data_IF_677060517032
#
_entry.id   IF_677060517032
#
_cell.length_a   1.000
_cell.length_b   1.000
_cell.length_c   1.000
_cell.angle_alpha   90.00
_cell.angle_beta   90.00
_cell.angle_gamma   90.00
#
_symmetry.space_group_name_H-M   'P 1'
#
loop_
_entity.id
_entity.type
_entity.pdbx_description
1 polymer ?
#
# COMPACT_ATOMS: atom_id res chain seq x y z
N UNK A 1 7.28 12.84 -5.84
CA UNK A 1 5.89 12.54 -5.29
C UNK A 1 5.28 13.32 -5.45
N UNK A 2 3.65 13.01 -6.18
CA UNK A 2 2.56 13.76 -6.24
C UNK A 2 1.57 13.13 -5.30
N UNK A 3 1.03 14.02 -4.84
CA UNK A 3 -0.55 13.66 -3.73
C UNK A 3 -1.93 14.35 -4.39
N UNK A 4 -2.96 13.73 -4.65
CA UNK A 4 -4.78 13.77 -5.06
C UNK A 4 -5.25 13.81 -4.28
N UNK A 5 -5.78 15.04 -3.70
CA UNK A 5 -6.53 15.27 -2.50
C UNK A 5 -8.05 15.05 -3.55
N UNK A 6 -9.39 13.99 -2.68
CA UNK A 6 -10.47 13.93 -2.72
C UNK A 6 -11.50 14.03 -1.51
N UNK A 7 -12.53 14.43 -1.50
CA UNK A 7 -13.63 14.87 -0.31
C UNK A 7 -13.09 16.03 0.31
N UNK A 8 -14.02 16.37 1.27
CA UNK A 8 -13.73 17.78 2.18
C UNK A 8 -12.93 17.49 3.49
N UNK A 9 -11.79 18.61 3.33
CA UNK A 9 -11.05 18.94 3.97
C UNK A 9 -11.19 18.82 5.78
N UNK A 10 -12.37 19.11 6.04
CA UNK A 10 -12.86 19.52 7.39
C UNK A 10 -13.28 17.89 7.73
N UNK A 11 -13.83 16.95 6.92
CA UNK A 11 -13.32 15.06 7.42
C UNK A 11 -12.11 14.49 7.87
N UNK A 12 -12.39 13.33 8.38
CA UNK A 12 -11.18 12.75 9.04
C UNK A 12 -9.94 12.39 7.61
N UNK A 13 -8.58 12.44 7.70
CA UNK A 13 -8.19 12.07 6.77
C UNK A 13 -7.32 11.08 6.37
N UNK A 14 -7.36 10.04 5.43
CA UNK A 14 -7.30 9.07 5.01
C UNK A 14 -6.06 8.65 3.95
N UNK A 15 -4.91 8.64 4.11
CA UNK A 15 -3.93 8.36 3.26
C UNK A 15 -3.88 7.08 2.27
N UNK A 16 -3.44 6.75 1.66
CA UNK A 16 -3.77 5.78 0.67
C UNK A 16 -2.68 5.67 -0.40
N UNK A 17 -1.21 4.64 -0.11
CA UNK A 17 -0.22 4.74 -0.93
C UNK A 17 -0.66 3.11 -1.55
N UNK A 18 0.15 3.22 -2.68
CA UNK A 18 -0.46 2.31 -3.89
C UNK A 18 0.80 1.29 -3.67
N UNK A 19 0.86 0.32 -4.04
CA UNK A 19 1.77 -1.23 -4.63
C UNK A 19 3.09 -0.65 -6.00
N UNK A 20 3.64 -1.91 -5.64
CA UNK A 20 4.54 -1.80 -7.03
C UNK A 20 4.27 -1.90 -8.21
N UNK A 21 4.32 -1.16 -9.34
CA UNK A 21 3.54 -1.18 -10.37
C UNK A 21 2.43 -0.91 -10.58
N UNK A 22 2.00 0.14 -9.73
CA UNK A 22 0.46 0.77 -10.07
C UNK A 22 0.87 2.14 -9.76
N UNK A 23 -0.49 2.68 -10.28
CA UNK A 23 -0.72 4.29 -9.84
C UNK A 23 -1.90 4.59 -8.61
N UNK A 24 -2.16 5.32 -8.43
CA UNK A 24 -3.26 6.01 -7.13
C UNK A 24 -4.67 5.61 -7.03
N UNK A 25 -4.96 5.48 -8.83
CA UNK A 25 -6.06 4.50 -9.66
C UNK A 25 -6.45 3.75 -9.29
N UNK A 26 -5.74 2.64 -9.13
CA UNK A 26 -6.31 1.62 -8.06
C UNK A 26 -6.96 1.84 -6.84
N UNK A 27 -6.55 2.85 -6.36
CA UNK A 27 -7.70 2.85 -5.61
C UNK A 27 -9.16 3.62 -5.81
N UNK A 28 -9.43 3.98 -6.86
CA UNK A 28 -10.91 4.99 -7.43
C UNK A 28 -11.87 4.50 -6.97
N UNK A 29 -12.46 3.14 -7.17
CA UNK A 29 -13.62 2.57 -6.53
C UNK A 29 -13.39 2.77 -5.03
N UNK A 30 -12.62 2.55 -4.43
CA UNK A 30 -12.41 2.66 -2.82
C UNK A 30 -12.82 4.39 -2.78
N UNK A 31 -12.28 5.59 -2.98
CA UNK A 31 -11.88 6.59 -3.30
C UNK A 31 -13.65 6.77 -2.92
N UNK A 32 -14.20 6.70 -3.79
CA UNK A 32 -15.50 7.10 -4.77
C UNK A 32 -16.60 6.45 -3.23
N UNK A 33 -16.28 5.42 -2.59
CA UNK A 33 -16.84 4.73 -1.40
C UNK A 33 -16.72 6.09 -0.47
N UNK A 34 -15.39 6.73 -0.13
CA UNK A 34 -15.24 7.20 1.14
C UNK A 34 -15.16 8.92 1.17
N UNK A 35 -14.66 9.45 -0.06
CA UNK A 35 -15.21 10.54 -0.32
C UNK A 35 -16.09 11.79 0.35
N UNK A 36 -16.81 11.33 0.78
CA UNK A 36 -17.89 11.60 1.47
C UNK A 36 -17.78 11.70 2.94
N UNK A 37 -17.28 10.91 3.14
CA UNK A 37 -16.98 10.46 4.84
C UNK A 37 -15.37 10.94 5.09
N UNK A 38 -14.15 11.12 4.18
CA UNK A 38 -13.00 11.14 4.56
C UNK A 38 -12.55 12.30 3.91
N UNK A 39 -10.82 13.23 3.93
CA UNK A 39 -10.46 13.96 3.24
C UNK A 39 -9.34 12.99 3.00
N UNK A 40 -9.47 12.10 1.58
CA UNK A 40 -8.76 11.25 0.91
C UNK A 40 -7.76 11.95 0.54
N UNK A 41 -6.05 11.36 0.92
CA UNK A 41 -4.72 11.68 0.04
C UNK A 41 -4.20 10.47 -0.70
N UNK A 42 -4.36 10.56 -1.69
CA UNK A 42 -3.65 9.37 -2.72
C UNK A 42 -2.46 9.56 -3.19
N UNK A 43 -1.44 8.64 -2.83
CA UNK A 43 -0.53 8.81 -3.11
C UNK A 43 -0.07 8.48 -4.49
N UNK A 44 0.67 8.96 -5.52
CA UNK A 44 1.65 8.90 -6.76
C UNK A 44 3.02 8.78 -6.58
N UNK A 45 3.10 7.33 -6.15
CA UNK A 45 5.14 7.17 -6.11
C UNK A 45 5.75 7.12 -7.13
N UNK A 46 6.68 7.85 -6.82
CA UNK A 46 7.90 7.67 -7.61
C UNK A 46 8.15 7.08 -8.52
N UNK A 47 8.83 6.76 -9.79
CA UNK A 47 8.91 5.66 -10.68
C UNK A 47 7.38 4.79 -10.82
N UNK A 48 6.40 5.23 -10.62
CA UNK A 48 4.97 4.72 -11.05
C UNK A 48 4.00 5.65 -11.11
N UNK A 49 4.36 6.72 -12.30
CA UNK A 49 3.60 8.01 -12.37
C UNK A 49 2.81 7.79 -13.20
N UNK A 50 1.85 8.68 -13.75
CA UNK A 50 0.71 8.75 -14.76
C UNK A 50 1.03 9.37 -16.25
N UNK A 51 1.99 10.77 -15.69
CA UNK A 51 2.09 12.06 -16.95
C UNK A 51 3.94 12.35 -16.90
N UNK A 52 4.63 11.95 -16.16
CA UNK A 52 5.87 12.24 -15.99
C UNK A 52 6.38 11.20 -15.18
N UNK A 53 8.20 11.77 -16.08
CA UNK A 53 8.82 10.35 -15.41
C UNK A 53 9.43 10.88 -14.42
N UNK A 54 9.45 10.15 -13.17
CA UNK A 54 10.03 10.51 -11.89
C UNK A 54 10.95 9.29 -11.83
N UNK A 55 12.03 9.13 -10.63
CA UNK A 55 12.89 7.91 -10.34
C UNK A 55 12.40 7.71 -8.71
N UNK A 56 12.40 6.29 -8.74
CA UNK A 56 12.19 5.76 -7.75
C UNK A 56 13.31 5.09 -6.77
N UNK A 57 14.17 6.17 -6.11
CA UNK A 57 14.97 5.85 -4.87
C UNK A 57 15.13 4.75 -4.16
N UNK A 58 14.17 5.02 -3.22
CA UNK A 58 13.90 4.19 -1.93
C UNK A 58 12.63 3.67 -1.43
N UNK A 59 12.28 3.13 -0.66
CA UNK A 59 11.66 3.26 0.57
C UNK A 59 11.46 3.99 1.56
N UNK A 60 12.45 4.26 1.97
CA UNK A 60 12.59 5.21 2.81
C UNK A 60 12.71 6.67 2.66
N UNK A 61 13.30 7.30 1.15
CA UNK A 61 12.90 8.40 0.55
C UNK A 61 11.57 8.48 0.12
N UNK A 62 10.74 7.27 -0.38
CA UNK A 62 9.43 7.89 -0.08
C UNK A 62 8.74 7.71 0.95
N UNK A 63 8.48 7.13 2.28
CA UNK A 63 8.38 7.89 3.42
C UNK A 63 8.66 8.84 3.80
N UNK A 64 9.70 9.68 3.44
CA UNK A 64 10.09 11.05 3.92
C UNK A 64 9.20 11.78 3.43
N UNK A 65 9.13 11.60 1.93
CA UNK A 65 8.33 12.62 1.35
C UNK A 65 7.09 12.61 1.49
N UNK A 66 6.72 11.35 2.14
CA UNK A 66 5.22 11.32 2.83
C UNK A 66 5.02 11.90 4.06
N UNK A 67 5.78 12.16 4.84
CA UNK A 67 5.97 12.31 5.93
C UNK A 67 6.35 13.98 5.66
N UNK A 68 7.38 14.54 5.11
CA UNK A 68 7.05 16.07 4.45
C UNK A 68 5.93 16.79 4.39
N UNK A 69 4.99 15.70 3.34
CA UNK A 69 3.67 16.27 3.01
C UNK A 69 2.62 16.54 4.18
N UNK A 70 2.50 15.40 5.10
CA UNK A 70 1.77 15.05 6.61
C UNK A 70 1.84 16.40 7.48
N UNK A 71 3.14 16.68 7.33
CA UNK A 71 3.82 17.69 8.46
C UNK A 71 3.41 19.43 8.33
N UNK A 72 3.84 19.59 6.31
CA UNK A 72 3.24 20.49 5.48
C UNK A 72 1.41 21.16 5.65
N UNK A 73 0.71 19.68 5.57
CA UNK A 73 -0.66 19.71 5.10
C UNK A 73 -1.47 19.37 5.89
N UNK A 74 -1.09 18.69 6.90
CA UNK A 74 -1.59 18.49 8.01
C UNK A 74 -1.28 18.18 9.20
N UNK A 75 -0.27 18.73 9.70
CA UNK A 75 -0.36 19.64 10.83
C UNK A 75 0.53 17.94 11.95
N UNK A 76 1.30 17.51 10.92
CA UNK A 76 1.68 16.19 11.15
C UNK A 76 0.69 14.68 11.76
N UNK A 77 -0.58 15.12 11.54
CA UNK A 77 -1.16 13.96 11.65
C UNK A 77 -2.16 13.87 10.73
N UNK A 78 -2.67 12.04 10.18
CA UNK A 78 -3.74 11.55 9.72
C UNK A 78 -4.44 10.56 10.64
N UNK A 79 -4.92 10.53 10.26
CA UNK A 79 -6.24 9.71 11.11
C UNK A 79 -6.09 8.22 10.72
N UNK A 80 -6.49 7.90 9.67
CA UNK A 80 -6.39 6.36 9.20
C UNK A 80 -5.25 6.77 7.56
N UNK A 81 -4.50 5.47 7.68
CA UNK A 81 -3.83 4.53 6.77
C UNK A 81 -3.96 3.52 5.91
N UNK A 82 -3.76 3.53 4.75
CA UNK A 82 -3.78 2.39 3.61
C UNK A 82 -2.63 1.85 3.13
N UNK A 83 -1.81 1.08 3.40
CA UNK A 83 -0.62 0.56 2.22
C UNK A 83 -0.61 -0.28 1.87
N UNK A 84 -1.01 -0.62 0.33
CA UNK A 84 -1.04 -1.93 -0.09
C UNK A 84 0.07 -2.20 -0.82
N UNK A 85 0.83 -3.42 -0.33
CA UNK A 85 2.02 -4.39 -0.73
C UNK A 85 3.41 -2.95 -0.66
N UNK A 86 4.00 -2.56 -1.84
CA UNK A 86 4.66 -1.50 -1.60
C UNK A 86 4.41 -0.32 -0.52
N UNK A 87 3.15 0.00 -0.98
CA UNK A 87 2.56 1.20 0.38
C UNK A 87 2.88 0.79 1.45
N UNK A 88 2.29 -0.84 1.98
CA UNK A 88 2.44 -1.22 3.25
C UNK A 88 3.87 -0.73 3.91
N UNK A 89 4.45 -1.49 2.62
CA UNK A 89 6.08 -1.07 2.96
C UNK A 89 6.62 0.08 3.44
N UNK A 90 6.31 1.20 2.67
CA UNK A 90 6.25 2.62 3.00
C UNK A 90 5.81 3.09 4.23
N UNK A 91 4.85 2.81 4.45
CA UNK A 91 3.83 2.73 5.29
C UNK A 91 4.51 2.31 7.18
N UNK A 92 4.97 0.95 6.65
CA UNK A 92 5.78 0.56 8.03
C UNK A 92 7.14 1.22 7.88
N UNK A 93 7.77 1.78 7.29
CA UNK A 93 8.83 2.94 7.48
C UNK A 93 8.36 4.20 8.37
N UNK A 94 7.11 4.73 7.72
CA UNK A 94 6.43 6.21 8.27
C UNK A 94 5.96 5.71 9.62
N UNK A 95 5.92 4.55 10.06
CA UNK A 95 5.25 4.29 11.45
C UNK A 95 7.01 4.15 12.35
N UNK A 96 7.87 3.78 11.29
CA UNK A 96 9.04 3.39 11.89
C UNK A 96 9.71 4.64 12.49
N UNK A 97 9.74 5.73 12.15
CA UNK A 97 10.15 7.23 11.91
C UNK A 97 9.53 8.06 12.70
N UNK A 98 8.43 8.08 13.11
CA UNK A 98 7.89 8.23 14.10
C UNK A 98 8.00 9.64 13.51
N UNK A 99 7.62 10.22 12.97
CA UNK A 99 7.97 12.01 13.06
C UNK A 99 6.62 12.49 12.75
N UNK A 100 5.60 11.24 12.47
CA UNK A 100 4.16 11.88 12.30
C UNK A 100 3.22 11.12 13.17
N UNK A 101 2.26 11.57 13.36
CA UNK A 101 0.85 10.78 14.17
C UNK A 101 0.12 10.16 13.00
N UNK A 102 -0.15 8.75 13.34
CA UNK A 102 -1.16 7.79 12.28
C UNK A 102 -2.34 7.26 13.34
N UNK A 103 -3.29 7.35 13.05
CA UNK A 103 -4.23 7.03 14.31
C UNK A 103 -4.91 5.78 13.99
N UNK A 104 -4.65 5.17 12.73
CA UNK A 104 -5.11 3.59 12.64
C UNK A 104 -4.02 3.30 11.09
N UNK A 105 -3.30 2.32 11.42
CA UNK A 105 -2.34 2.02 10.05
C UNK A 105 -2.99 0.64 10.04
N UNK A 106 -3.37 0.61 7.94
CA UNK A 106 -3.83 -0.62 7.71
C UNK A 106 -2.16 -1.31 6.45
N UNK A 107 -2.12 -2.25 6.62
CA UNK A 107 -0.84 -3.00 5.89
C UNK A 107 -1.74 -4.09 5.57
N UNK A 108 -1.80 -3.41 3.96
CA UNK A 108 -2.34 -4.92 2.97
C UNK A 108 -1.16 -5.67 2.48
N UNK A 109 -0.85 -6.86 2.55
CA UNK A 109 -0.13 -7.85 2.17
C UNK A 109 0.99 -7.02 1.85
N UNK A 110 1.40 -6.85 2.97
CA UNK A 110 2.88 -5.51 3.32
C UNK A 110 4.48 -6.26 3.10
N UNK A 111 5.15 -6.56 3.05
CA UNK A 111 6.22 -7.56 2.41
C UNK A 111 7.35 -6.09 3.51
N UNK A 112 7.15 -6.58 5.30
CA UNK A 112 7.84 -6.17 6.11
C UNK A 112 9.23 -6.91 5.89
N UNK A 113 9.18 -8.40 6.10
CA UNK A 113 10.83 -8.69 6.07
C UNK A 113 11.82 -8.69 4.75
N UNK A 114 13.06 -8.57 5.33
CA UNK A 114 14.40 -8.32 4.02
C UNK A 114 14.46 -9.79 3.72
N UNK A 115 15.00 -10.13 2.24
CA UNK A 115 15.07 -10.96 1.65
C UNK A 115 16.83 -11.20 2.05
N UNK A 116 17.43 -11.67 2.01
CA UNK A 116 19.14 -12.24 1.62
C UNK A 116 19.56 -11.84 0.50
N UNK A 117 20.31 -10.97 0.47
CA UNK A 117 21.12 -10.33 -0.86
C UNK A 117 21.16 -11.04 -1.81
N UNK A 118 21.51 -12.49 -1.99
CA UNK A 118 21.57 -13.60 -3.12
C UNK A 118 20.54 -13.65 -3.45
N UNK A 119 19.51 -13.86 -2.76
CA UNK A 119 18.00 -14.12 -3.26
C UNK A 119 16.93 -12.47 -4.12
N UNK A 120 17.63 -11.58 -3.49
CA UNK A 120 16.78 -10.50 -4.06
C UNK A 120 17.59 -10.40 -5.34
N UNK A 121 18.56 -10.67 -5.84
CA UNK A 121 19.23 -10.39 -6.91
C UNK A 121 18.08 -11.19 -8.26
N UNK A 122 18.41 -12.49 -8.33
CA UNK A 122 17.33 -12.94 -9.34
C UNK A 122 15.61 -13.00 -9.22
N UNK A 123 15.18 -12.66 -7.92
CA UNK A 123 13.78 -12.45 -7.86
C UNK A 123 13.42 -11.23 -8.67
N UNK A 124 14.40 -10.03 -8.27
CA UNK A 124 13.95 -8.34 -9.06
C UNK A 124 13.91 -8.64 -10.57
N UNK A 125 14.97 -9.35 -10.65
CA UNK A 125 14.94 -9.78 -12.65
C UNK A 125 13.77 -10.47 -13.13
N UNK A 126 13.45 -11.11 -12.33
CA UNK A 126 12.03 -12.37 -12.35
C UNK A 126 10.71 -11.45 -12.48
N UNK A 127 10.85 -10.77 -11.17
CA UNK A 127 9.34 -9.06 -11.25
C UNK A 127 9.60 -8.32 -12.06
N UNK A 128 10.66 -8.25 -12.65
CA UNK A 128 10.99 -6.80 -13.98
C UNK A 128 10.26 -7.42 -15.17
N UNK A 129 10.92 -8.83 -15.54
CA UNK A 129 10.75 -9.98 -16.19
C UNK A 129 8.80 -9.73 -16.83
N UNK A 130 8.27 -10.32 -15.59
CA UNK A 130 6.69 -10.52 -15.45
C UNK A 130 6.04 -9.11 -15.36
N UNK A 131 6.58 -7.91 -14.95
CA UNK A 131 6.16 -6.89 -14.92
C UNK A 131 6.24 -6.32 -17.02
N UNK A 132 7.28 -6.42 -17.45
CA UNK A 132 7.62 -6.44 -19.07
C UNK A 132 6.79 -6.88 -19.60
N UNK A 133 6.34 -8.37 -19.40
CA UNK A 133 5.80 -8.94 -20.38
C UNK A 133 4.38 -8.85 -20.22
N UNK A 134 3.81 -8.16 -18.84
CA UNK A 134 2.67 -7.60 -18.86
C UNK A 134 2.12 -6.26 -19.65
N UNK A 135 3.09 -5.67 -19.80
CA UNK A 135 3.27 -3.86 -20.65
C UNK A 135 3.00 -4.91 -21.99
N UNK A 136 4.33 -5.57 -22.62
CA UNK A 136 4.85 -5.77 -23.76
C UNK A 136 3.35 -7.01 -24.58
N UNK A 137 3.23 -8.12 -23.75
CA UNK A 137 2.22 -8.89 -24.28
C UNK A 137 1.35 -9.01 -23.65
N UNK A 138 0.33 -7.74 -23.62
CA UNK A 138 -1.14 -7.67 -22.64
C UNK A 138 -2.16 -8.60 -23.01
N UNK A 139 -2.04 -8.31 -24.33
CA UNK A 139 -3.39 -9.20 -25.24
C UNK A 139 -2.96 -10.88 -25.17
N UNK A 140 -1.73 -10.85 -24.81
CA UNK A 140 -1.51 -12.75 -24.43
C UNK A 140 -2.47 -13.11 -23.47
N UNK A 141 -1.49 -11.87 -21.99
CA UNK A 141 -2.22 -12.52 -20.60
C UNK A 141 -3.46 -12.34 -20.66
N UNK A 142 -4.14 -11.20 -21.40
CA UNK A 142 -5.66 -10.83 -21.18
C UNK A 142 -6.54 -12.68 -21.29
N UNK A 143 -5.75 -12.93 -22.61
CA UNK A 143 -6.32 -14.53 -22.95
C UNK A 143 -5.94 -15.65 -22.24
N UNK A 144 -4.96 -15.83 -21.01
CA UNK A 144 -4.55 -16.42 -20.51
C UNK A 144 -5.48 -16.30 -18.86
N UNK A 145 -5.85 -15.06 -18.44
CA UNK A 145 -6.14 -14.75 -17.10
C UNK A 145 -7.74 -13.63 -17.32
N UNK A 146 -8.34 -14.28 -17.48
CA UNK A 146 -9.52 -13.72 -17.20
C UNK A 146 -10.36 -13.99 -16.10
N UNK A 147 -10.05 -12.68 -15.39
CA UNK A 147 -10.06 -11.97 -14.06
C UNK A 147 -10.59 -10.75 -13.98
N UNK A 148 -11.59 -10.16 -13.17
CA UNK A 148 -11.66 -8.49 -12.93
C UNK A 148 -10.12 -7.83 -12.64
N UNK A 149 -9.86 -9.10 -11.58
CA UNK A 149 -8.76 -8.58 -10.62
C UNK A 149 -7.17 -8.61 -11.59
N UNK A 150 -6.87 -9.90 -12.82
CA UNK A 150 -5.68 -9.46 -13.53
C UNK A 150 -6.43 -8.30 -14.68
N UNK A 151 -7.08 -8.05 -15.15
CA UNK A 151 -7.74 -7.00 -15.75
C UNK A 151 -7.21 -5.31 -15.71
N UNK A 152 -7.67 -4.89 -14.32
CA UNK A 152 -7.48 -3.94 -13.63
C UNK A 152 -5.70 -3.78 -13.41
N UNK A 153 -4.83 -5.28 -12.61
CA UNK A 153 -3.36 -4.91 -12.91
C UNK A 153 -2.77 -4.58 -14.19
N UNK A 154 -3.17 -5.34 -15.19
CA UNK A 154 -3.00 -5.18 -16.39
C UNK A 154 -2.78 -3.59 -17.18
N UNK A 155 -4.14 -2.85 -16.85
CA UNK A 155 -4.44 -1.47 -17.33
C UNK A 155 -3.64 -0.46 -16.43
N UNK A 156 -3.28 -1.22 -14.63
CA UNK A 156 -2.91 -0.35 -14.40
C UNK A 156 -0.90 -0.62 -14.69
N UNK A 157 -0.59 -1.34 -15.26
CA UNK A 157 1.12 -1.77 -15.69
C UNK A 157 0.64 -0.93 -17.17
N UNK A 158 -0.03 -0.80 -17.84
CA UNK A 158 -0.21 -0.08 -19.25
C UNK A 158 0.12 1.01 -18.73
N UNK A 159 -0.55 1.95 -17.61
CA UNK A 159 -0.34 3.37 -17.61
C UNK A 159 0.88 4.03 -16.68
N UNK A 160 1.66 3.12 -16.16
CA UNK A 160 2.60 3.70 -15.07
C UNK A 160 3.83 3.30 -15.59
N UNK A 161 3.86 2.06 -16.80
CA UNK A 161 5.24 1.62 -17.09
C UNK A 161 5.64 2.47 -18.57
N UNK A 162 5.29 3.05 -18.99
CA UNK A 162 6.13 3.89 -20.17
C UNK A 162 6.72 5.36 -19.49
N UNK A 163 6.17 5.57 -18.00
CA UNK A 163 7.28 6.87 -17.26
C UNK A 163 8.20 5.81 -16.21
N UNK A 164 8.26 4.95 -15.52
CA UNK A 164 9.27 4.28 -14.38
C UNK A 164 9.96 2.89 -15.17
N UNK A 165 9.35 2.58 -16.23
CA UNK A 165 10.08 1.62 -17.05
C UNK A 165 10.26 0.17 -15.62
N UNK A 166 11.32 -0.59 -16.67
CA UNK A 166 12.42 -1.49 -15.66
C UNK A 166 12.74 -0.91 -14.50
N UNK A 167 13.39 0.24 -14.80
CA UNK A 167 14.45 0.51 -13.89
C UNK A 167 13.50 1.34 -12.58
N UNK A 168 12.47 1.46 -12.36
CA UNK A 168 11.51 1.29 -11.31
C UNK A 168 11.10 0.26 -10.43
N UNK A 169 10.51 -0.80 -11.41
CA UNK A 169 10.59 -2.00 -10.81
C UNK A 169 11.81 -2.55 -10.12
N UNK A 170 13.33 -2.60 -10.99
CA UNK A 170 14.26 -2.99 -10.57
C UNK A 170 14.29 -2.23 -9.07
N UNK A 171 14.43 -1.47 -8.69
CA UNK A 171 14.46 -0.46 -7.57
C UNK A 171 13.51 -0.36 -6.82
N UNK A 172 12.39 -0.54 -6.68
CA UNK A 172 11.51 -0.72 -5.91
C UNK A 172 11.65 -2.10 -5.45
N UNK A 173 11.58 -3.14 -6.19
CA UNK A 173 11.74 -4.42 -5.65
C UNK A 173 12.93 -4.71 -4.39
N UNK A 174 14.07 -4.05 -5.34
CA UNK A 174 15.42 -3.94 -4.40
C UNK A 174 15.43 -3.40 -3.10
N UNK A 175 14.92 -2.11 -3.09
CA UNK A 175 14.38 -1.43 -2.13
C UNK A 175 13.44 -2.47 -0.82
N UNK A 176 12.15 -2.32 -1.05
CA UNK A 176 11.37 -3.27 -0.57
C UNK A 176 12.00 -4.21 0.00
N UNK A 177 12.68 -5.00 -0.84
CA UNK A 177 13.13 -6.75 0.33
C UNK A 177 14.21 -6.66 0.72
N UNK A 178 15.42 -4.87 0.82
CA UNK A 178 16.38 -4.97 1.87
C UNK A 178 16.55 -3.84 2.48
N UNK A 179 15.06 -3.33 2.33
CA UNK A 179 14.77 -2.04 3.55
C UNK A 179 14.84 -2.94 4.77
N UNK A 180 14.92 -2.66 6.17
CA UNK A 180 14.41 -3.62 7.33
C UNK A 180 13.49 -2.81 8.02
N UNK A 181 12.68 -3.52 9.25
CA UNK A 181 11.89 -2.94 9.76
C UNK A 181 12.24 -3.47 11.10
N UNK A 182 12.63 -2.47 11.60
CA UNK A 182 12.93 -2.51 13.67
C UNK A 182 12.76 -2.28 14.50
N UNK A 183 11.63 -1.36 14.09
CA UNK A 183 10.28 -1.23 15.58
C UNK A 183 9.31 -0.64 14.73
N UNK A 184 8.25 -0.56 15.55
CA UNK A 184 6.69 0.25 15.12
C UNK A 184 6.31 0.86 16.45
N UNK A 185 6.20 2.08 16.58
CA UNK A 185 5.62 2.65 17.67
C UNK A 185 4.41 3.16 17.63
N UNK A 186 3.39 2.45 18.95
CA UNK A 186 2.61 2.97 19.43
C UNK A 186 1.61 3.35 18.61
N UNK A 187 0.75 2.24 17.58
CA UNK A 187 -0.62 3.12 16.77
C UNK A 187 -1.55 1.39 16.95
N UNK A 188 -3.02 1.95 16.38
CA UNK A 188 -3.55 0.60 16.02
C UNK A 188 -2.93 0.20 14.73
N UNK A 189 -2.65 -1.09 14.93
CA UNK A 189 -2.40 -1.60 13.40
C UNK A 189 -2.92 -3.05 12.82
N UNK A 190 -3.40 -2.79 11.57
CA UNK A 190 -4.11 -4.08 11.26
C UNK A 190 -3.24 -4.52 10.15
N UNK A 191 -2.96 -5.55 9.60
CA UNK A 191 -2.38 -6.49 8.52
C UNK A 191 -3.30 -7.29 7.94
N UNK A 192 -3.40 -6.98 6.50
CA UNK A 192 -4.66 -7.97 6.03
C UNK A 192 -3.84 -8.83 5.11
N UNK A 193 -4.26 -10.03 4.78
CA UNK A 193 -3.71 -10.71 3.53
C UNK A 193 -4.80 -11.67 2.66
N UNK A 194 -4.49 -12.30 2.13
CA UNK A 194 -4.89 -13.65 1.37
C UNK A 194 -5.06 -14.52 1.63
N UNK A 195 -5.77 -15.76 1.52
CA UNK A 195 -5.08 -17.33 1.71
C UNK A 195 -4.46 -17.40 0.97
N UNK A 196 -4.29 -17.40 -0.45
CA UNK A 196 -3.56 -17.88 -1.92
C UNK A 196 -2.01 -17.22 -1.61
N UNK A 197 -1.87 -16.62 -0.87
CA UNK A 197 -0.49 -15.54 -0.70
C UNK A 197 -0.08 -15.78 0.86
N UNK A 198 -0.63 -16.83 1.50
CA UNK A 198 -0.38 -17.36 3.11
C UNK A 198 1.01 -17.58 3.23
N UNK A 199 1.80 -18.37 2.17
CA UNK A 199 2.72 -18.40 2.41
C UNK A 199 4.12 -17.52 2.70
N UNK A 200 3.95 -16.34 1.64
CA UNK A 200 4.51 -15.19 1.94
C UNK A 200 4.22 -14.49 2.97
N UNK A 201 2.91 -14.29 3.22
CA UNK A 201 2.36 -13.59 4.64
C UNK A 201 2.26 -13.44 5.87
N UNK A 202 2.63 -15.11 6.34
CA UNK A 202 2.87 -15.79 7.69
C UNK A 202 4.17 -15.14 7.77
N UNK A 203 5.44 -15.58 7.24
CA UNK A 203 6.69 -14.79 7.86
C UNK A 203 6.58 -13.03 8.26
N UNK A 204 5.92 -12.51 7.49
CA UNK A 204 5.58 -10.91 7.72
C UNK A 204 4.49 -11.04 8.95
N UNK A 205 3.55 -11.25 9.22
CA UNK A 205 2.46 -11.79 10.41
C UNK A 205 3.84 -11.82 11.29
N UNK A 206 4.05 -12.56 11.81
CA UNK A 206 5.00 -12.84 12.53
C UNK A 206 6.08 -12.37 12.89
N UNK A 207 6.67 -11.13 12.01
CA UNK A 207 7.37 -10.16 12.36
C UNK A 207 6.72 -9.48 12.89
N UNK A 208 5.70 -8.50 12.23
CA UNK A 208 4.89 -7.19 12.57
C UNK A 208 4.48 -7.39 14.20
N UNK A 209 4.05 -8.86 14.12
CA UNK A 209 3.36 -9.04 15.98
C UNK A 209 4.68 -9.65 17.03
N UNK A 210 6.25 -9.85 16.28
CA UNK A 210 6.98 -9.27 17.42
C UNK A 210 7.48 -7.87 17.31
N UNK A 211 7.26 -7.17 16.88
CA UNK A 211 7.36 -5.64 16.95
C UNK A 211 6.53 -4.98 17.94
N UNK A 212 5.13 -5.52 17.27
CA UNK A 212 3.38 -4.84 17.87
C UNK A 212 2.90 -5.64 18.37
N UNK A 213 2.74 -6.16 19.57
CA UNK A 213 1.98 -7.46 19.69
C UNK A 213 0.17 -7.46 19.83
N UNK A 214 0.15 -5.81 19.71
CA UNK A 214 -1.71 -5.44 19.34
C UNK A 214 -1.51 -6.09 18.40
N UNK A 215 -1.07 -5.70 17.26
CA UNK A 215 -1.50 -6.03 15.73
C UNK A 215 -2.88 -6.78 15.49
N UNK A 216 -3.92 -6.35 15.06
CA UNK A 216 -4.64 -6.93 14.51
C UNK A 216 -4.52 -7.70 13.66
N UNK A 217 -4.72 -9.12 13.22
CA UNK A 217 -4.57 -9.96 11.84
C UNK A 217 -5.67 -10.51 11.23
N UNK A 218 -5.70 -9.87 9.79
CA UNK A 218 -6.96 -10.31 9.10
C UNK A 218 -6.64 -11.01 7.81
N UNK A 219 -7.22 -12.45 7.69
CA UNK A 219 -7.13 -13.24 6.40
C UNK A 219 -8.20 -13.52 5.62
N UNK A 220 -8.54 -13.25 4.51
CA UNK A 220 -9.50 -13.25 3.60
C UNK A 220 -9.31 -14.58 2.61
N UNK A 221 -10.25 -15.40 2.95
CA UNK A 221 -10.22 -16.47 1.89
C UNK A 221 -10.58 -16.28 0.54
N UNK A 222 -9.49 -17.38 -0.18
CA UNK A 222 -9.35 -17.45 -1.53
C UNK A 222 -9.33 -16.07 -1.97
N UNK A 223 -8.47 -15.16 -1.54
CA UNK A 223 -8.03 -13.96 -2.04
C UNK A 223 -6.70 -13.90 -2.41
N UNK A 224 -5.88 -13.17 -3.56
CA UNK A 224 -4.58 -12.87 -3.97
C UNK A 224 -3.98 -12.08 -3.14
N UNK A 225 -2.92 -11.86 -3.64
CA UNK A 225 -2.20 -10.23 -3.30
C UNK A 225 -3.17 -9.13 -3.39
N UNK A 226 -3.34 -8.49 -2.62
CA UNK A 226 -3.85 -7.32 -3.16
C UNK A 226 -5.39 -7.22 -3.95
N UNK A 227 -5.76 -8.80 -3.54
CA UNK A 227 -7.38 -9.16 -4.66
C UNK A 227 -8.27 -8.49 -4.08
N UNK A 228 -8.05 -8.22 -2.57
CA UNK A 228 -9.39 -7.55 -1.83
C UNK A 228 -9.92 -6.19 -1.82
N UNK A 229 -8.79 -5.45 -2.55
CA UNK A 229 -9.31 -4.04 -2.79
C UNK A 229 -9.75 -3.86 -4.03
N UNK A 230 -8.98 -4.88 -4.88
CA UNK A 230 -9.44 -4.83 -6.17
C UNK A 230 -11.03 -5.32 -6.86
N UNK A 231 -11.13 -6.39 -5.86
CA UNK A 231 -12.22 -7.24 -5.83
C UNK A 231 -13.71 -7.15 -4.82
N UNK A 232 -13.11 -6.39 -3.95
CA UNK A 232 -14.23 -5.96 -3.07
C UNK A 232 -13.61 -4.25 -2.26
N UNK A 233 -13.59 -3.50 -3.01
CA UNK A 233 -13.44 -2.19 -2.42
C UNK A 233 -14.58 -2.05 -1.26
N UNK A 234 -15.92 -2.25 -1.55
CA UNK A 234 -16.90 -2.03 -0.96
C UNK A 234 -16.35 -2.65 1.11
N UNK A 235 -15.81 -4.43 0.95
CA UNK A 235 -15.65 -4.60 2.11
C UNK A 235 -14.53 -3.22 2.83
N UNK A 236 -13.51 -3.51 1.79
CA UNK A 236 -12.20 -2.19 2.72
C UNK A 236 -12.59 -0.91 2.80
N UNK A 237 -13.24 -0.77 2.37
CA UNK A 237 -14.36 1.27 3.04
C UNK A 237 -15.08 0.41 4.27
N UNK A 238 -15.96 -0.32 3.87
CA UNK A 238 -16.47 -0.99 5.33
C UNK A 238 -15.74 -1.00 6.40
N UNK A 239 -14.62 -1.24 6.18
CA UNK A 239 -13.31 -1.62 7.73
C UNK A 239 -12.74 -0.57 8.15
N UNK A 240 -12.36 0.15 6.83
CA UNK A 240 -11.99 1.95 7.56
C UNK A 240 -12.91 2.69 8.27
N UNK A 241 -14.15 2.45 7.48
CA UNK A 241 -15.07 3.36 8.41
C UNK A 241 -15.35 2.38 9.67
N UNK A 242 -15.49 1.34 9.74
CA UNK A 242 -15.56 0.71 11.26
C UNK A 242 -14.47 1.29 12.12
N UNK A 243 -13.02 1.22 12.08
CA UNK A 243 -11.76 1.53 12.30
C UNK A 243 -11.67 3.10 12.53
N UNK A 244 -12.22 3.98 11.70
CA UNK A 244 -12.37 5.36 12.56
C UNK A 244 -13.28 5.75 13.38
N UNK A 245 -14.62 5.14 13.03
CA UNK A 245 -15.71 5.49 14.34
C UNK A 245 -16.20 4.50 15.02
N UNK A 246 -15.60 3.26 15.28
CA UNK A 246 -16.31 2.06 15.87
C UNK A 246 -15.42 2.70 17.00
N UNK A 247 -14.01 2.50 17.14
CA UNK A 247 -13.38 2.56 18.02
C UNK A 247 -13.80 3.50 18.85
N UNK A 248 -13.94 5.14 18.43
CA UNK A 248 -14.67 6.37 18.53
C UNK A 248 -15.62 5.93 19.78
N UNK A 249 -16.76 5.10 19.82
CA UNK A 249 -17.29 4.37 20.44
C UNK A 249 -17.32 3.61 21.88
N UNK A 250 -15.83 3.09 21.98
CA UNK A 250 -15.68 2.54 23.09
C UNK A 250 -14.91 3.78 23.87
N UNK A 251 -14.22 4.47 23.68
CA UNK A 251 -14.11 5.70 24.05
C UNK A 251 -14.59 6.68 25.18
N UNK A 252 -16.28 6.84 24.61
CA UNK A 252 -16.33 7.90 25.06
C UNK A 252 -17.28 6.85 26.32
N UNK A 253 -16.82 6.42 27.34
CA UNK A 253 -17.15 5.95 28.78
C UNK A 253 -18.68 7.05 29.22
N UNK A 254 -19.54 6.08 28.83
CA UNK A 254 -20.81 6.58 29.49
C UNK A 254 -20.72 5.17 31.03
N UNK A 255 -20.07 5.57 32.11
CA UNK A 255 -20.86 4.64 32.89
C UNK A 255 -22.24 4.89 33.20
#
# INVERSE_FOLDING_TARGET
MDFKTFGNIGAPSLLLIPGLGVSYEIFKPLIGLLEERFHVIAVQVDGFTLSRHTEFTSVDDQARQVVGYINEYHGGHVDVAYGLSLGGKILSQILERNEVTVGHAILDAAPLLPLPRWLVGPLKYLQCANVWTCYHWTGFWERIFHSHYFDVLLDECRKVYPFGGSKAVLDGYTSVYTTKLERISGHDIHYLYGTKEAFVARPQVRHIVRLHCDTKVEVFKGMNHGQLLVDRPEEVADRIIRIQYEEDLTDTGID
#
